data_IF_576923067814
#
_entry.id   IF_576923067814
#
_cell.length_a   1.000
_cell.length_b   1.000
_cell.length_c   1.000
_cell.angle_alpha   90.00
_cell.angle_beta   90.00
_cell.angle_gamma   90.00
#
_symmetry.space_group_name_H-M   'P 1'
#
loop_
_entity.id
_entity.type
_entity.pdbx_description
1 polymer ?
#
# COMPACT_ATOMS: atom_id res chain seq x y z
N UNK A 1 54.42 -16.92 -25.53
CA UNK A 1 54.03 -15.88 -26.00
C UNK A 1 52.65 -15.21 -25.25
N UNK A 2 52.93 -14.87 -24.21
CA UNK A 2 51.25 -14.47 -23.35
C UNK A 2 50.77 -12.90 -23.62
N UNK A 3 49.73 -12.93 -24.55
CA UNK A 3 49.39 -11.64 -24.23
C UNK A 3 48.16 -11.26 -23.22
N UNK A 4 48.86 -9.90 -23.00
CA UNK A 4 48.45 -9.31 -21.88
C UNK A 4 46.87 -8.94 -21.91
N UNK A 5 46.15 -8.30 -21.61
CA UNK A 5 44.90 -7.95 -22.20
C UNK A 5 44.61 -6.36 -22.05
N UNK A 6 44.76 -5.84 -23.02
CA UNK A 6 44.40 -4.38 -22.80
C UNK A 6 43.69 -3.46 -22.15
N UNK A 7 44.20 -2.63 -21.15
CA UNK A 7 43.58 -1.86 -19.92
C UNK A 7 42.33 -0.83 -20.54
N UNK A 8 41.80 -1.11 -21.31
CA UNK A 8 40.51 -0.59 -21.21
C UNK A 8 39.69 -0.02 -20.09
N UNK A 9 40.41 0.76 -19.48
CA UNK A 9 39.64 1.47 -18.02
C UNK A 9 38.88 2.40 -18.09
N UNK A 10 37.90 2.20 -18.34
CA UNK A 10 36.35 3.16 -18.08
C UNK A 10 36.62 3.28 -16.85
N UNK A 11 36.92 4.14 -16.06
CA UNK A 11 37.34 4.87 -15.39
C UNK A 11 35.60 4.28 -14.17
N UNK A 12 35.89 3.42 -13.47
CA UNK A 12 34.43 2.73 -12.83
C UNK A 12 35.04 3.97 -11.66
N UNK A 13 33.99 5.23 -11.33
CA UNK A 13 34.16 5.97 -10.48
C UNK A 13 33.01 5.35 -9.22
N UNK A 14 34.35 4.49 -8.32
CA UNK A 14 34.28 4.03 -7.05
C UNK A 14 33.88 5.17 -5.88
N UNK A 15 33.55 6.45 -6.04
CA UNK A 15 33.08 7.42 -5.11
C UNK A 15 31.62 7.36 -4.40
N UNK A 16 31.70 7.50 -3.22
CA UNK A 16 30.14 8.49 -3.03
C UNK A 16 29.67 9.15 -3.62
N UNK A 17 28.69 8.65 -4.59
CA UNK A 17 27.40 9.47 -5.29
C UNK A 17 26.78 10.64 -4.12
N UNK A 18 27.12 11.64 -4.12
CA UNK A 18 26.90 12.66 -3.21
C UNK A 18 25.48 12.65 -3.88
N UNK A 19 24.52 12.61 -2.62
CA UNK A 19 23.18 12.59 -2.94
C UNK A 19 22.79 14.50 -2.86
N UNK A 20 21.97 14.59 -3.73
CA UNK A 20 21.44 16.00 -3.82
C UNK A 20 20.39 15.91 -2.91
N UNK A 21 20.70 16.91 -1.85
CA UNK A 21 19.75 17.07 -0.23
C UNK A 21 18.54 17.87 -1.63
N UNK A 22 17.30 17.83 -1.08
CA UNK A 22 16.34 17.87 -1.58
C UNK A 22 16.46 19.97 -2.20
N UNK A 23 17.63 20.23 -0.84
CA UNK A 23 17.66 21.89 -1.42
C UNK A 23 18.96 22.17 -2.04
N UNK A 24 19.85 20.93 -2.69
CA UNK A 24 20.63 20.91 -3.75
C UNK A 24 20.59 20.70 -5.01
N UNK A 25 19.09 20.05 -4.88
CA UNK A 25 18.15 19.67 -6.61
C UNK A 25 17.98 20.93 -7.30
N UNK A 26 18.51 20.86 -8.64
CA UNK A 26 18.11 22.41 -9.59
C UNK A 26 16.94 21.89 -10.11
N UNK A 27 16.55 20.20 -10.48
CA UNK A 27 15.48 19.87 -11.36
C UNK A 27 14.26 19.82 -9.67
N UNK A 28 14.50 19.55 -8.57
CA UNK A 28 13.30 19.39 -7.84
C UNK A 28 12.89 18.18 -7.70
N UNK A 29 13.16 17.05 -8.39
CA UNK A 29 12.35 16.08 -8.14
C UNK A 29 12.92 15.05 -7.00
N UNK A 30 13.97 15.10 -6.70
CA UNK A 30 14.51 14.66 -5.02
C UNK A 30 13.35 15.15 -4.55
N UNK A 31 12.67 16.58 -4.04
CA UNK A 31 11.92 16.75 -3.77
C UNK A 31 10.65 16.59 -4.08
N UNK A 32 10.25 16.07 -5.28
CA UNK A 32 8.92 15.54 -5.64
C UNK A 32 9.00 14.00 -5.12
N UNK A 33 9.66 13.06 -5.69
CA UNK A 33 9.85 12.05 -4.72
C UNK A 33 9.95 11.99 -3.57
N UNK A 34 10.80 12.60 -2.94
CA UNK A 34 9.78 12.69 -1.15
C UNK A 34 9.07 13.20 -0.74
N UNK A 35 8.19 14.36 -1.34
CA UNK A 35 6.66 14.19 -1.35
C UNK A 35 5.78 12.99 -1.63
N UNK A 36 6.38 12.63 -2.26
CA UNK A 36 4.87 11.53 -3.19
C UNK A 36 5.17 10.06 -2.53
N UNK A 37 6.64 9.34 -1.59
CA UNK A 37 6.50 8.97 -0.61
C UNK A 37 6.24 9.13 0.76
N UNK A 38 6.14 10.66 1.13
CA UNK A 38 5.49 10.89 2.69
C UNK A 38 3.88 11.18 2.37
N UNK A 39 3.33 11.20 0.96
CA UNK A 39 1.98 11.12 1.03
C UNK A 39 1.32 9.58 0.87
N UNK A 40 2.26 8.88 -0.32
CA UNK A 40 2.32 7.14 0.16
C UNK A 40 2.05 6.96 1.39
N UNK A 41 3.11 7.15 2.42
CA UNK A 41 3.16 6.86 3.66
C UNK A 41 1.76 7.11 4.74
N UNK A 42 1.87 8.01 4.96
CA UNK A 42 0.34 8.70 5.33
C UNK A 42 -0.79 8.14 4.45
N UNK A 43 -1.12 7.81 3.71
CA UNK A 43 -2.49 7.13 2.78
C UNK A 43 -2.61 5.54 3.37
N UNK A 44 -1.08 4.75 3.41
CA UNK A 44 -1.36 3.40 4.01
C UNK A 44 -1.43 3.47 5.28
N UNK A 45 -0.83 4.58 5.83
CA UNK A 45 -1.10 4.81 7.76
C UNK A 45 -2.62 4.61 7.58
N UNK A 46 -3.17 5.67 7.03
CA UNK A 46 -5.09 5.78 6.78
C UNK A 46 -5.53 4.44 6.45
N UNK A 47 -5.22 3.84 5.64
CA UNK A 47 -5.20 2.54 5.05
C UNK A 47 -5.73 1.40 6.15
N UNK A 48 -4.67 1.02 7.06
CA UNK A 48 -4.19 0.44 8.07
C UNK A 48 -5.49 0.74 8.90
N UNK A 49 -5.43 1.46 9.38
CA UNK A 49 -6.47 2.29 10.56
C UNK A 49 -7.75 2.14 9.79
N UNK A 50 -8.20 2.17 8.84
CA UNK A 50 -9.56 1.77 8.00
C UNK A 50 -9.77 -0.13 8.23
N UNK A 51 -8.63 -0.52 8.11
CA UNK A 51 -8.70 -2.20 7.96
C UNK A 51 -9.04 -2.29 9.64
N UNK A 52 -8.29 -2.10 10.32
CA UNK A 52 -8.46 -2.42 12.05
C UNK A 52 -9.94 -1.97 12.49
N UNK A 53 -10.36 -0.43 12.07
CA UNK A 53 -11.92 -0.33 12.70
C UNK A 53 -13.14 -1.83 11.40
N UNK A 54 -12.94 -1.75 10.44
CA UNK A 54 -13.63 -2.53 9.55
C UNK A 54 -13.75 -4.05 10.35
N UNK A 55 -12.17 -4.41 10.63
CA UNK A 55 -12.13 -6.04 11.21
C UNK A 55 -13.05 -5.61 12.64
N UNK A 56 -12.93 -5.05 13.29
CA UNK A 56 -14.31 -4.55 14.22
C UNK A 56 -15.90 -4.49 14.01
N UNK A 57 -15.84 -4.00 13.09
CA UNK A 57 -17.23 -3.95 12.48
C UNK A 57 -17.68 -5.31 11.97
N UNK A 58 -16.74 -6.20 11.22
CA UNK A 58 -17.13 -7.50 10.46
C UNK A 58 -16.95 -8.49 11.73
N UNK A 59 -15.78 -8.33 12.74
CA UNK A 59 -16.53 -9.19 14.26
C UNK A 59 -17.73 -9.19 14.82
N UNK A 60 -18.20 -7.70 14.77
CA UNK A 60 -19.57 -7.77 15.40
C UNK A 60 -20.53 -8.28 14.77
N UNK A 61 -20.74 -7.81 13.15
CA UNK A 61 -21.66 -8.32 12.17
C UNK A 61 -21.61 -9.72 12.68
N UNK A 62 -20.67 -10.93 12.37
CA UNK A 62 -20.31 -12.34 12.91
C UNK A 62 -20.69 -12.85 13.69
N UNK A 63 -20.88 -11.81 14.92
CA UNK A 63 -21.31 -12.37 16.50
C UNK A 63 -22.95 -12.23 16.62
N UNK A 64 -23.22 -11.42 15.77
CA UNK A 64 -24.80 -11.14 15.96
C UNK A 64 -25.54 -12.25 15.17
N UNK A 65 -24.70 -12.51 14.11
CA UNK A 65 -25.47 -13.63 12.90
C UNK A 65 -25.56 -14.68 13.37
N UNK A 66 -24.32 -15.48 14.13
CA UNK A 66 -23.90 -16.47 14.71
C UNK A 66 -24.76 -16.82 15.52
N UNK A 67 -24.78 -15.69 16.96
CA UNK A 67 -25.02 -15.83 18.19
C UNK A 67 -26.65 -15.45 18.12
N UNK A 68 -27.20 -14.43 17.36
CA UNK A 68 -28.62 -13.57 17.61
C UNK A 68 -29.52 -13.99 16.23
N UNK A 69 -29.27 -14.47 15.60
CA UNK A 69 -30.02 -14.84 14.54
C UNK A 69 -31.05 -15.43 14.55
N UNK A 70 -32.40 -15.50 14.91
CA UNK A 70 -33.57 -16.57 14.80
C UNK A 70 -34.37 -16.10 13.41
N UNK A 71 -35.05 -17.30 12.70
CA UNK A 71 -35.72 -16.69 11.93
C UNK A 71 -36.90 -16.03 11.68
N UNK A 72 -36.88 -15.30 13.24
CA UNK A 72 -38.00 -14.48 13.46
C UNK A 72 -37.62 -13.55 13.60
N UNK A 73 -36.70 -12.80 13.34
CA UNK A 73 -35.95 -11.69 14.41
C UNK A 73 -34.34 -11.13 13.67
N UNK A 74 -34.52 -10.11 13.51
CA UNK A 74 -33.42 -9.71 12.36
C UNK A 74 -32.87 -8.63 12.92
N UNK A 75 -31.88 -8.18 13.57
CA UNK A 75 -31.02 -7.66 14.62
C UNK A 75 -30.98 -6.08 13.94
N UNK A 76 -31.76 -5.53 14.91
CA UNK A 76 -31.81 -3.78 14.44
C UNK A 76 -30.27 -3.37 14.41
N UNK A 77 -29.02 -3.85 15.12
CA UNK A 77 -27.99 -3.38 14.97
C UNK A 77 -26.82 -3.57 13.77
N UNK A 78 -27.40 -4.55 13.45
CA UNK A 78 -26.67 -5.41 12.02
C UNK A 78 -26.87 -4.32 10.85
N UNK A 79 -28.10 -4.04 10.89
CA UNK A 79 -28.22 -2.73 9.61
C UNK A 79 -27.00 -1.51 9.69
N UNK A 80 -26.51 -0.98 10.91
CA UNK A 80 -25.93 0.20 11.36
C UNK A 80 -24.57 -0.24 11.26
N UNK A 81 -23.98 -1.84 11.35
CA UNK A 81 -22.58 -2.25 11.54
C UNK A 81 -22.37 -2.42 9.99
N UNK A 82 -23.30 -2.50 8.80
CA UNK A 82 -23.66 -2.99 7.32
C UNK A 82 -22.92 -1.57 7.13
N UNK A 83 -23.64 -0.52 7.55
CA UNK A 83 -23.44 1.14 6.71
C UNK A 83 -22.13 1.35 7.76
N UNK A 84 -21.78 1.35 8.49
CA UNK A 84 -20.48 1.37 9.20
C UNK A 84 -19.40 1.12 8.03
N UNK A 85 -19.11 -0.69 8.07
CA UNK A 85 -18.68 -1.11 6.69
C UNK A 85 -18.64 -0.54 5.59
N UNK A 86 -19.81 -0.45 4.90
CA UNK A 86 -19.65 0.07 3.76
C UNK A 86 -18.98 1.62 4.02
N UNK A 87 -19.21 2.00 4.96
CA UNK A 87 -18.18 3.62 4.69
C UNK A 87 -16.78 2.86 4.89
N UNK A 88 -16.31 2.13 5.82
CA UNK A 88 -14.92 1.96 5.83
C UNK A 88 -14.75 1.78 4.42
N UNK A 89 -15.55 0.90 3.57
CA UNK A 89 -15.15 0.71 1.95
C UNK A 89 -14.91 1.40 1.00
N UNK A 90 -15.80 2.70 1.30
CA UNK A 90 -16.03 3.86 0.39
C UNK A 90 -14.67 4.49 1.07
N UNK A 91 -14.12 4.74 2.26
CA UNK A 91 -12.62 5.44 2.30
C UNK A 91 -11.65 4.39 2.13
N UNK A 92 -11.26 3.38 2.01
CA UNK A 92 -10.68 2.62 0.96
C UNK A 92 -10.34 3.04 0.08
N UNK A 93 -11.82 2.94 -1.03
CA UNK A 93 -11.53 3.19 -2.61
C UNK A 93 -11.37 4.19 -2.54
N UNK A 94 -11.77 5.57 -1.99
CA UNK A 94 -10.69 7.25 -1.91
C UNK A 94 -8.97 6.95 -1.52
N UNK A 95 -8.58 5.98 -1.02
CA UNK A 95 -6.99 5.68 -0.53
C UNK A 95 -6.49 5.19 -1.67
N UNK A 96 -7.19 4.18 -2.43
CA UNK A 96 -6.94 3.99 -3.58
C UNK A 96 -6.90 4.45 -5.15
N UNK A 97 -7.98 5.31 -4.88
CA UNK A 97 -7.67 6.06 -5.98
C UNK A 97 -6.71 7.72 -5.76
N UNK A 98 -6.34 7.64 -4.79
CA UNK A 98 -5.65 8.98 -4.52
C UNK A 98 -3.76 8.12 -4.49
N UNK A 99 -3.91 6.77 -4.28
CA UNK A 99 -2.75 6.10 -4.19
C UNK A 99 -2.13 6.12 -5.95
N UNK A 100 -3.56 5.81 -7.09
CA UNK A 100 -3.52 6.04 -8.53
C UNK A 100 -3.04 7.36 -8.83
N UNK A 101 -3.71 8.30 -8.46
CA UNK A 101 -3.17 10.01 -8.75
C UNK A 101 -1.66 10.11 -8.66
N UNK A 102 -1.01 9.16 -7.63
CA UNK A 102 -0.05 9.57 -7.07
C UNK A 102 1.10 8.37 -7.95
N UNK A 103 0.52 7.25 -8.33
CA UNK A 103 1.55 6.35 -9.51
C UNK A 103 1.61 6.84 -10.64
N UNK A 104 0.12 7.59 -11.04
CA UNK A 104 0.44 8.37 -12.16
C UNK A 104 1.30 9.46 -12.45
N UNK A 105 1.45 10.16 -11.25
CA UNK A 105 2.66 10.92 -11.50
C UNK A 105 4.02 10.88 -10.97
N UNK A 106 4.36 9.84 -10.53
CA UNK A 106 5.48 8.73 -10.66
C UNK A 106 5.93 8.38 -11.52
N UNK A 107 4.82 7.51 -12.38
CA UNK A 107 5.21 6.86 -13.78
C UNK A 107 5.72 8.24 -14.68
N UNK A 108 5.81 9.31 -14.82
CA UNK A 108 6.15 10.36 -15.58
C UNK A 108 8.01 10.82 -14.97
N UNK A 109 8.29 10.64 -14.24
CA UNK A 109 9.22 11.01 -13.65
C UNK A 109 10.69 10.25 -14.00
N UNK A 110 10.43 8.41 -14.41
CA UNK A 110 11.80 8.20 -15.61
C UNK A 110 12.15 9.09 -16.68
N UNK A 111 10.90 9.24 -17.43
CA UNK A 111 10.94 9.99 -18.91
C UNK A 111 11.35 11.56 -18.53
N UNK A 112 11.32 11.89 -17.39
CA UNK A 112 11.51 13.56 -17.22
C UNK A 112 13.50 13.05 -16.64
N UNK A 113 13.58 12.02 -15.72
CA UNK A 113 15.03 11.96 -15.78
C UNK A 113 15.60 11.13 -15.63
N UNK A 114 16.61 11.31 -16.89
CA UNK A 114 17.01 10.48 -17.72
C UNK A 114 18.15 10.29 -18.03
N UNK A 115 18.88 11.15 -16.60
CA UNK A 115 20.40 11.18 -15.92
C UNK A 115 21.27 10.27 -15.65
N UNK A 116 20.41 9.03 -14.90
CA UNK A 116 21.07 7.89 -14.72
C UNK A 116 21.11 7.87 -12.65
N UNK A 117 21.22 9.38 -12.53
CA UNK A 117 21.35 10.07 -11.09
C UNK A 117 20.35 9.10 -10.21
N UNK A 118 20.72 8.98 -9.03
CA UNK A 118 19.61 8.24 -7.59
C UNK A 118 18.63 9.63 -7.35
N UNK A 119 17.17 9.24 -7.33
CA UNK A 119 16.48 10.23 -7.22
C UNK A 119 15.98 9.80 -5.60
N UNK A 120 16.38 8.38 -4.81
CA UNK A 120 16.49 8.86 -3.68
C UNK A 120 17.98 8.07 -3.09
N UNK A 121 18.23 7.59 -2.01
CA UNK A 121 19.59 7.23 -1.10
C UNK A 121 20.10 5.81 -2.13
N UNK A 122 19.25 5.01 -2.01
CA UNK A 122 20.07 4.44 -3.52
C UNK A 122 18.81 3.84 -4.90
N UNK A 123 17.85 4.46 -4.96
CA UNK A 123 17.10 3.93 -6.28
C UNK A 123 17.28 5.23 -7.33
N UNK A 124 17.17 4.71 -8.39
CA UNK A 124 16.88 5.32 -9.55
C UNK A 124 15.06 5.64 -9.87
N UNK A 125 15.14 6.77 -10.62
CA UNK A 125 13.41 7.02 -10.86
C UNK A 125 12.72 6.13 -11.26
N UNK A 126 13.26 5.11 -11.85
CA UNK A 126 12.68 4.18 -13.13
C UNK A 126 12.31 2.45 -11.91
N UNK A 127 12.87 2.44 -11.00
CA UNK A 127 12.92 1.23 -10.10
C UNK A 127 11.92 2.43 -8.83
N UNK A 128 12.01 3.69 -8.82
CA UNK A 128 10.84 3.91 -7.28
C UNK A 128 9.87 3.72 -8.25
N UNK A 129 9.48 4.19 -9.69
CA UNK A 129 8.26 3.74 -10.51
C UNK A 129 7.58 2.45 -10.62
N UNK A 130 8.91 1.85 -10.64
CA UNK A 130 8.23 -0.02 -10.33
C UNK A 130 7.86 -0.19 -8.86
N UNK A 131 8.29 0.18 -8.36
CA UNK A 131 7.91 -0.33 -6.93
C UNK A 131 6.76 0.44 -6.54
N UNK A 132 6.32 1.92 -6.92
CA UNK A 132 4.97 2.00 -6.47
C UNK A 132 4.00 1.57 -7.42
N UNK A 133 4.11 1.53 -8.90
CA UNK A 133 3.32 0.69 -9.00
C UNK A 133 2.87 -0.61 -8.90
N UNK A 134 3.88 -1.39 -8.61
CA UNK A 134 3.53 -2.42 -7.68
C UNK A 134 2.90 -2.72 -6.71
N UNK A 135 3.04 -1.77 -5.63
CA UNK A 135 2.35 -1.39 -4.54
C UNK A 135 0.65 -0.82 -4.74
N UNK A 136 0.46 -0.05 -6.01
CA UNK A 136 -0.67 0.34 -6.31
C UNK A 136 -1.72 -0.69 -6.67
N UNK A 137 -0.93 -1.82 -7.56
CA UNK A 137 -1.90 -3.06 -8.06
C UNK A 137 -2.15 -3.81 -6.84
N UNK A 138 -1.22 -4.24 -6.09
CA UNK A 138 -1.48 -4.52 -4.54
C UNK A 138 -2.68 -3.98 -3.96
N UNK A 139 -2.63 -3.09 -3.62
CA UNK A 139 -3.75 -2.14 -3.05
C UNK A 139 -4.96 -2.14 -4.38
N UNK A 140 -5.35 -2.07 -5.22
CA UNK A 140 -6.05 -2.41 -5.81
C UNK A 140 -6.69 -4.02 -5.77
N UNK A 141 -5.81 -5.31 -5.68
CA UNK A 141 -6.64 -6.45 -5.26
C UNK A 141 -7.11 -6.75 -3.85
N UNK A 142 -6.58 -6.00 -3.29
CA UNK A 142 -6.63 -5.97 -1.44
C UNK A 142 -8.19 -5.34 -1.34
N UNK A 143 -8.36 -4.32 -2.09
CA UNK A 143 -9.52 -3.22 -1.96
C UNK A 143 -10.53 -4.33 -2.89
N UNK A 144 -10.25 -4.97 -4.17
CA UNK A 144 -11.61 -5.55 -4.43
C UNK A 144 -11.63 -7.08 -3.81
N UNK A 145 -10.73 -7.36 -2.90
CA UNK A 145 -11.31 -8.51 -1.54
C UNK A 145 -12.65 -7.96 -0.67
N UNK A 146 -11.93 -6.73 -0.28
CA UNK A 146 -12.66 -5.85 0.73
C UNK A 146 -14.07 -5.66 -0.21
N UNK A 147 -14.00 -4.83 -0.90
CA UNK A 147 -15.33 -4.93 -1.67
C UNK A 147 -16.16 -6.40 -1.60
N UNK A 148 -15.73 -7.25 -2.19
CA UNK A 148 -15.90 -8.76 -2.18
C UNK A 148 -16.73 -9.31 -0.83
N UNK A 149 -15.82 -8.96 0.22
CA UNK A 149 -16.32 -9.07 1.80
C UNK A 149 -17.85 -8.25 2.27
N UNK A 150 -17.32 -7.41 2.12
CA UNK A 150 -18.86 -6.33 2.62
C UNK A 150 -20.13 -6.71 1.45
N UNK A 151 -19.93 -6.87 0.12
CA UNK A 151 -21.37 -6.82 -0.67
C UNK A 151 -21.93 -8.71 0.11
N UNK A 152 -20.62 -9.57 0.50
CA UNK A 152 -20.98 -11.36 0.52
C UNK A 152 -21.62 -11.31 1.61
N UNK A 153 -21.11 -10.42 2.60
CA UNK A 153 -21.29 -10.83 4.55
C UNK A 153 -22.50 -10.64 4.58
N UNK A 154 -23.10 -9.70 4.16
CA UNK A 154 -24.75 -9.48 4.41
C UNK A 154 -25.58 -10.53 4.00
N UNK A 155 -25.20 -11.19 3.08
CA UNK A 155 -26.23 -12.29 2.40
C UNK A 155 -25.58 -13.80 3.15
N UNK A 156 -24.55 -13.54 4.10
CA UNK A 156 -24.02 -14.98 3.90
C UNK A 156 -25.22 -15.78 5.38
N UNK A 157 -25.44 -16.68 5.53
CA UNK A 157 -25.76 -17.39 6.80
C UNK A 157 -25.10 -18.82 6.70
N UNK A 158 -23.93 -19.46 6.47
CA UNK A 158 -23.58 -20.21 6.32
C UNK A 158 -22.42 -19.61 7.25
N UNK A 159 -22.06 -20.58 8.48
CA UNK A 159 -21.43 -20.20 9.78
C UNK A 159 -19.47 -20.28 8.85
N UNK A 160 -19.52 -21.55 8.14
CA UNK A 160 -18.01 -21.24 7.85
C UNK A 160 -18.13 -20.43 6.94
N UNK A 161 -18.80 -19.70 6.33
CA UNK A 161 -18.53 -18.61 4.95
C UNK A 161 -18.09 -17.45 5.80
N UNK A 162 -18.71 -16.90 6.95
CA UNK A 162 -19.19 -16.34 7.87
C UNK A 162 -17.65 -15.52 8.28
N UNK A 163 -16.93 -16.93 9.18
CA UNK A 163 -15.60 -17.08 9.38
C UNK A 163 -14.72 -16.93 8.22
N UNK A 164 -14.89 -17.41 6.93
CA UNK A 164 -13.95 -17.11 5.92
C UNK A 164 -13.49 -15.68 5.28
N UNK A 165 -14.88 -15.19 5.11
CA UNK A 165 -14.89 -13.52 5.02
C UNK A 165 -14.78 -12.49 5.95
N UNK A 166 -14.45 -12.95 7.51
CA UNK A 166 -14.26 -12.12 8.89
C UNK A 166 -12.65 -11.95 8.54
N UNK A 167 -11.76 -13.31 8.32
CA UNK A 167 -10.68 -13.97 8.22
C UNK A 167 -10.35 -12.79 6.82
N UNK A 168 -10.46 -12.90 5.82
CA UNK A 168 -10.85 -12.02 4.63
C UNK A 168 -10.43 -10.69 4.73
N UNK A 169 -11.35 -9.90 5.68
CA UNK A 169 -11.24 -8.69 5.87
C UNK A 169 -10.07 -8.44 6.83
N UNK A 170 -9.77 -9.22 7.33
CA UNK A 170 -8.87 -8.95 8.66
C UNK A 170 -7.09 -9.03 8.12
N UNK A 171 -7.19 -10.22 7.64
CA UNK A 171 -5.48 -10.22 6.80
C UNK A 171 -5.74 -9.38 5.65
N UNK A 172 -4.61 -8.82 5.51
CA UNK A 172 -3.84 -8.27 4.15
C UNK A 172 -2.87 -9.56 3.47
N UNK A 173 -3.25 -9.70 2.31
CA UNK A 173 -3.04 -10.69 1.71
C UNK A 173 -2.22 -10.02 0.56
N UNK A 174 -2.51 -9.39 0.06
CA UNK A 174 -1.64 -8.80 -1.84
C UNK A 174 -0.84 -8.08 -1.22
N UNK A 175 -1.20 -7.16 -0.34
CA UNK A 175 0.56 -6.09 -0.03
C UNK A 175 1.52 -6.88 0.63
N UNK A 176 2.57 -7.20 -0.41
CA UNK A 176 3.76 -6.84 0.59
C UNK A 176 4.57 -6.00 1.32
N UNK A 177 4.56 -5.85 2.93
CA UNK A 177 4.59 -5.34 3.64
C UNK A 177 6.62 -5.34 3.71
N UNK A 178 7.05 -5.61 3.58
CA UNK A 178 8.56 -5.75 3.16
C UNK A 178 9.13 -4.83 2.46
N UNK A 179 8.58 -5.25 1.19
CA UNK A 179 8.43 -4.17 0.00
C UNK A 179 8.56 -3.08 0.36
N UNK A 180 7.30 -2.44 1.02
CA UNK A 180 7.22 -1.06 1.60
C UNK A 180 7.96 -0.49 2.44
N UNK A 181 8.10 -1.22 3.38
CA UNK A 181 8.81 -0.80 4.18
C UNK A 181 10.37 -0.65 3.81
N UNK A 182 11.09 -1.21 2.78
CA UNK A 182 12.00 -0.91 1.94
C UNK A 182 12.02 0.39 1.82
N UNK A 183 11.07 0.71 1.04
CA UNK A 183 11.17 1.97 0.60
C UNK A 183 10.70 3.46 1.47
N UNK A 184 9.95 3.28 2.64
CA UNK A 184 10.37 3.81 3.90
C UNK A 184 11.65 4.22 4.25
N UNK A 185 12.34 2.77 4.47
CA UNK A 185 13.50 3.01 5.03
C UNK A 185 14.38 3.93 4.06
N UNK A 186 14.28 4.21 3.10
CA UNK A 186 14.88 4.69 1.80
C UNK A 186 15.50 6.47 1.94
N UNK A 187 14.14 6.58 2.85
CA UNK A 187 14.10 8.01 3.28
C UNK A 187 13.51 8.47 4.43
N UNK A 188 14.17 7.32 5.28
CA UNK A 188 13.81 7.61 6.84
C UNK A 188 13.06 7.39 7.66
N UNK A 189 11.80 7.11 6.84
CA UNK A 189 10.14 6.89 7.81
C UNK A 189 10.26 5.53 7.87
N UNK A 190 9.66 5.75 9.14
CA UNK A 190 9.50 4.42 10.19
C UNK A 190 8.76 3.24 9.21
N UNK A 191 8.27 2.18 9.25
CA UNK A 191 8.26 1.35 9.51
C UNK A 191 6.83 1.55 9.76
N UNK A 192 5.84 1.00 9.07
CA UNK A 192 3.72 0.96 9.30
C UNK A 192 3.61 -0.15 10.18
N UNK A 193 3.71 -0.01 11.68
CA UNK A 193 3.68 -0.82 12.96
C UNK A 193 2.40 -2.02 12.34
N UNK A 194 2.75 -3.07 12.18
CA UNK A 194 1.47 -3.67 12.80
C UNK A 194 1.09 -4.46 13.91
N UNK A 195 0.65 -3.46 15.02
CA UNK A 195 0.37 -4.05 16.58
C UNK A 195 -0.12 -5.53 16.32
N UNK A 196 0.49 -6.66 15.96
CA UNK A 196 0.24 -8.33 16.23
C UNK A 196 -0.15 -8.34 17.61
N UNK A 197 -1.41 -7.98 17.46
CA UNK A 197 -2.18 -8.41 19.12
C UNK A 197 -2.96 -9.72 18.59
#
# INVERSE_FOLDING_TARGET
MSKTPTKNSESVFFGPKELLTPNKDPTGIVKTVFTQISNIHRLLNQWFRVIEKGTEFVRLICALKLHEYRADYYPQQLKRLMEDLLEAKNVLKDIVESVDIINKQVQVLPKLHSTGLPVMNTWLAPHFASQVLTMYTSLCKEFKLKEVVTENIAHCRDEKLIEVYASAWEYTMYINMESVAYMFAEIGLSSIKKDVK
#
